data_IF_288022454098
#
_entry.id   IF_288022454098
#
_cell.length_a   1.000
_cell.length_b   1.000
_cell.length_c   1.000
_cell.angle_alpha   90.00
_cell.angle_beta   90.00
_cell.angle_gamma   90.00
#
_symmetry.space_group_name_H-M   'P 1'
#
loop_
_entity.id
_entity.type
_entity.pdbx_description
1 polymer ?
#
# COMPACT_ATOMS: atom_id res chain seq x y z
N UNK A 1 18.06 6.50 9.40
CA UNK A 1 17.42 7.24 11.22
C UNK A 1 17.41 6.03 12.06
N UNK A 2 18.06 6.18 13.50
CA UNK A 2 17.73 5.42 14.37
C UNK A 2 16.05 5.54 14.73
N UNK A 3 15.89 4.49 15.04
CA UNK A 3 14.28 4.29 16.30
C UNK A 3 14.06 5.14 16.44
N UNK A 4 14.68 5.98 17.28
CA UNK A 4 14.24 7.15 18.19
C UNK A 4 14.16 8.10 17.22
N UNK A 5 15.20 8.31 16.85
CA UNK A 5 14.89 9.58 15.69
C UNK A 5 13.39 9.53 14.76
N UNK A 6 13.14 8.34 14.25
CA UNK A 6 11.87 8.00 13.70
C UNK A 6 10.78 8.10 14.36
N UNK A 7 10.65 7.84 15.94
CA UNK A 7 9.70 8.15 16.58
C UNK A 7 9.22 9.69 17.15
N UNK A 8 10.74 10.33 16.63
CA UNK A 8 10.64 12.02 17.33
C UNK A 8 9.04 12.31 16.14
N UNK A 9 9.10 11.86 14.86
CA UNK A 9 7.98 12.08 14.05
C UNK A 9 6.95 11.70 13.87
N UNK A 10 6.41 10.93 14.94
CA UNK A 10 5.26 9.87 15.49
C UNK A 10 4.83 10.74 16.90
N UNK A 11 5.66 11.58 17.52
CA UNK A 11 4.49 12.46 18.67
C UNK A 11 3.41 12.24 19.04
N UNK A 12 2.49 12.22 17.86
CA UNK A 12 0.82 11.94 17.90
C UNK A 12 0.36 10.51 17.99
N UNK A 13 1.34 9.90 18.75
CA UNK A 13 0.97 8.01 18.37
C UNK A 13 0.70 8.07 19.80
N UNK A 14 -0.18 7.47 21.08
CA UNK A 14 -0.27 6.81 22.32
C UNK A 14 0.76 5.98 22.40
N UNK A 15 0.53 5.83 23.91
CA UNK A 15 2.23 4.97 24.08
C UNK A 15 1.49 3.31 23.78
N UNK A 16 0.26 2.63 23.50
CA UNK A 16 0.41 1.83 22.70
C UNK A 16 1.03 1.50 21.53
N UNK A 17 0.55 2.33 20.37
CA UNK A 17 1.17 2.41 19.04
C UNK A 17 2.35 2.60 19.41
N UNK A 18 2.91 3.86 19.98
CA UNK A 18 4.33 3.62 20.35
C UNK A 18 5.28 2.08 20.60
N UNK A 19 4.49 1.75 21.73
CA UNK A 19 5.41 -0.10 22.24
C UNK A 19 4.71 -0.74 20.80
N UNK A 20 3.91 -0.76 19.94
CA UNK A 20 3.86 -1.79 18.69
C UNK A 20 4.86 -0.87 17.92
N UNK A 21 5.17 0.00 17.82
CA UNK A 21 7.05 0.13 17.12
C UNK A 21 7.83 -0.06 17.48
N UNK A 22 8.08 -0.11 18.89
CA UNK A 22 9.72 -0.67 19.51
C UNK A 22 9.26 -1.81 19.73
N UNK A 23 8.56 -2.81 19.75
CA UNK A 23 8.23 -4.05 19.22
C UNK A 23 8.20 -4.93 18.21
N UNK A 24 7.95 -3.76 17.01
CA UNK A 24 7.89 -4.60 15.86
C UNK A 24 9.70 -5.06 14.76
N UNK A 25 10.17 -4.63 16.26
CA UNK A 25 11.71 -5.34 15.27
C UNK A 25 12.69 -4.63 14.12
N UNK A 26 12.14 -3.19 14.36
CA UNK A 26 12.95 -2.32 13.52
C UNK A 26 14.27 -2.64 13.69
N UNK A 27 15.07 -2.10 12.99
CA UNK A 27 16.66 -2.13 12.96
C UNK A 27 17.01 -0.47 12.43
N UNK A 28 17.98 0.14 13.61
CA UNK A 28 18.31 1.27 13.01
C UNK A 28 18.96 1.32 11.92
N UNK A 29 19.28 2.41 10.92
CA UNK A 29 19.43 3.08 9.95
C UNK A 29 18.48 2.26 8.75
N UNK A 30 17.52 1.34 8.81
CA UNK A 30 17.06 0.54 7.84
C UNK A 30 15.40 0.98 8.04
N UNK A 31 15.06 1.58 9.39
CA UNK A 31 13.55 2.47 9.42
C UNK A 31 13.62 3.19 9.27
N UNK A 32 12.21 4.14 8.74
CA UNK A 32 11.73 5.38 7.94
C UNK A 32 10.13 5.79 8.32
N UNK A 33 9.57 7.12 8.32
CA UNK A 33 8.17 7.20 8.46
C UNK A 33 7.73 6.26 7.78
N UNK A 34 7.88 5.88 6.46
CA UNK A 34 6.90 4.64 5.76
C UNK A 34 7.07 3.72 6.01
N UNK A 35 8.15 2.90 6.71
CA UNK A 35 8.28 1.77 7.26
C UNK A 35 7.25 1.39 8.25
N UNK A 36 7.19 2.52 8.77
CA UNK A 36 6.41 2.40 10.11
C UNK A 36 4.97 2.57 9.81
N UNK A 37 4.61 3.43 9.19
CA UNK A 37 3.04 3.07 8.59
C UNK A 37 2.96 1.91 7.73
N UNK A 38 3.80 1.11 6.80
CA UNK A 38 4.08 0.13 6.15
C UNK A 38 3.63 -0.27 7.43
N UNK A 39 4.56 -0.88 8.07
CA UNK A 39 4.31 -1.70 9.57
C UNK A 39 2.30 -2.24 10.20
N UNK A 40 2.08 -0.60 10.13
CA UNK A 40 0.52 -0.80 10.64
C UNK A 40 -0.35 -1.36 9.39
N UNK A 41 -0.22 -0.72 8.29
CA UNK A 41 -0.33 -1.56 7.45
C UNK A 41 -0.65 -3.07 7.39
N UNK A 42 0.53 -3.89 7.40
CA UNK A 42 0.80 -4.99 7.50
C UNK A 42 0.24 -5.83 8.51
N UNK A 43 0.20 -4.72 9.49
CA UNK A 43 -0.91 -5.58 10.73
C UNK A 43 -2.30 -6.09 10.85
N UNK A 44 -2.65 -4.42 9.77
CA UNK A 44 -4.21 -4.47 9.65
C UNK A 44 -4.48 -3.55 10.83
N UNK A 45 -3.63 -2.53 11.45
CA UNK A 45 -4.00 -1.54 12.11
C UNK A 45 -4.84 -0.45 11.54
N UNK A 46 -5.83 -0.29 11.45
CA UNK A 46 -6.44 0.68 10.83
C UNK A 46 -6.59 2.10 11.61
N UNK A 47 -6.36 1.76 12.61
CA UNK A 47 -6.15 3.13 14.37
C UNK A 47 -5.25 3.68 14.00
N UNK A 48 -3.99 2.54 13.79
CA UNK A 48 -2.66 3.41 13.46
C UNK A 48 -2.25 4.30 12.32
N UNK A 49 -2.80 3.31 11.26
CA UNK A 49 -2.86 4.05 10.42
C UNK A 49 -3.92 5.16 9.89
N UNK A 50 -4.78 5.34 10.65
CA UNK A 50 -5.77 6.86 11.06
C UNK A 50 -5.35 7.64 11.43
N UNK A 51 -4.36 7.49 12.45
CA UNK A 51 -3.50 8.63 13.33
C UNK A 51 -2.21 8.93 12.47
N UNK A 52 -2.04 8.25 11.74
CA UNK A 52 -1.19 8.42 10.89
C UNK A 52 -1.05 9.36 9.85
N UNK A 53 -2.05 9.22 8.86
CA UNK A 53 -2.21 9.94 8.03
C UNK A 53 -2.93 11.55 8.30
N UNK A 54 -3.97 11.09 9.20
CA UNK A 54 -4.81 12.37 9.93
C UNK A 54 -3.84 13.36 10.56
N UNK A 55 -2.68 13.14 10.95
CA UNK A 55 -1.40 13.88 11.01
C UNK A 55 -0.29 14.22 10.09
N UNK A 56 -0.72 13.81 8.65
CA UNK A 56 0.06 14.81 7.94
C UNK A 56 1.25 13.46 7.34
N UNK A 57 0.82 12.21 7.29
CA UNK A 57 1.71 11.40 6.65
C UNK A 57 1.08 11.20 5.19
N UNK A 58 1.38 11.57 4.59
CA UNK A 58 1.34 11.58 2.89
C UNK A 58 0.45 10.74 2.15
N UNK A 59 -0.78 10.06 1.90
CA UNK A 59 -1.56 9.16 1.89
C UNK A 59 -0.95 8.05 0.20
N UNK A 60 -0.44 8.76 0.09
CA UNK A 60 0.47 8.49 -1.19
C UNK A 60 1.78 8.78 -1.33
N UNK A 61 2.36 8.60 -0.23
CA UNK A 61 3.90 8.12 0.23
C UNK A 61 4.11 6.80 -0.09
N UNK A 62 5.33 6.75 -0.31
CA UNK A 62 6.38 5.41 -0.93
C UNK A 62 7.40 5.11 -0.43
N UNK A 63 7.59 3.60 -0.30
CA UNK A 63 8.85 3.05 -0.27
C UNK A 63 9.97 3.50 -0.71
N UNK A 64 10.74 3.88 0.07
CA UNK A 64 12.38 4.46 -0.40
C UNK A 64 13.32 3.11 -1.29
N UNK A 65 13.02 2.59 -1.10
CA UNK A 65 13.73 0.92 -1.86
C UNK A 65 13.43 0.80 -2.98
N UNK A 66 13.58 -0.62 -3.35
CA UNK A 66 13.83 -1.00 -4.66
C UNK A 66 12.29 -0.51 -5.49
N UNK A 67 11.27 -0.61 -4.85
CA UNK A 67 10.18 -0.80 -5.62
C UNK A 67 9.03 0.18 -5.82
N UNK A 68 9.61 1.05 -4.60
CA UNK A 68 8.58 2.24 -4.58
C UNK A 68 7.23 1.83 -4.45
N UNK A 69 6.59 1.16 -3.82
CA UNK A 69 5.46 0.46 -3.54
C UNK A 69 4.98 1.92 -2.53
N UNK A 70 3.50 2.36 -2.83
CA UNK A 70 2.31 2.81 -2.33
C UNK A 70 1.63 2.14 -1.36
N UNK A 71 1.02 3.00 -0.32
CA UNK A 71 0.43 2.24 0.78
C UNK A 71 -0.96 1.58 0.14
N UNK A 72 -1.33 1.77 -1.20
CA UNK A 72 -2.27 0.87 -1.73
C UNK A 72 -1.61 -0.39 -1.88
N UNK A 73 -0.30 -0.27 -2.31
CA UNK A 73 -0.05 -1.41 -3.28
C UNK A 73 0.43 -2.69 -1.92
N UNK A 74 0.85 -1.95 -0.92
CA UNK A 74 1.23 -2.39 0.51
C UNK A 74 -0.62 -3.22 1.19
N UNK A 75 -1.59 -2.51 1.30
CA UNK A 75 -2.56 -2.68 1.35
C UNK A 75 -3.66 -4.23 0.72
N UNK A 76 -3.08 -4.01 -0.36
CA UNK A 76 -3.53 -4.81 -1.32
C UNK A 76 -2.46 -6.29 -1.01
N UNK A 77 -1.41 -6.04 -1.21
CA UNK A 77 -0.44 -7.43 -0.70
C UNK A 77 -0.66 -8.22 0.36
N UNK A 78 -0.41 -7.55 1.30
CA UNK A 78 -1.51 -7.98 2.60
C UNK A 78 -2.40 -8.39 2.91
N UNK A 79 -3.03 -7.92 1.74
CA UNK A 79 -4.81 -8.33 2.01
C UNK A 79 -5.75 -7.31 2.85
N UNK A 80 -5.47 -6.04 3.33
CA UNK A 80 -5.91 -5.83 4.11
C UNK A 80 -7.05 -4.43 4.03
N UNK A 81 -8.46 -5.01 3.63
CA UNK A 81 -9.61 -4.37 3.20
C UNK A 81 -9.96 -3.06 3.84
N UNK A 82 -9.92 -2.95 5.03
CA UNK A 82 -10.03 -2.14 5.93
C UNK A 82 -10.04 -1.06 5.34
N UNK A 83 -8.25 -1.27 5.65
CA UNK A 83 -7.02 -0.21 5.52
C UNK A 83 -7.07 0.56 3.88
N UNK A 84 -6.95 -0.66 2.84
CA UNK A 84 -7.25 -0.45 1.31
C UNK A 84 -8.41 0.86 1.50
N UNK A 85 -9.52 0.18 2.40
CA UNK A 85 -10.68 1.31 1.66
C UNK A 85 -10.92 2.47 2.34
N UNK A 86 -10.30 2.98 3.13
CA UNK A 86 -9.95 4.00 4.05
C UNK A 86 -8.50 4.99 3.23
N UNK A 87 -7.52 4.09 3.07
CA UNK A 87 -6.55 4.83 1.88
C UNK A 87 -7.71 5.39 0.82
N UNK A 88 -8.47 4.50 0.01
CA UNK A 88 -8.64 5.31 -1.38
C UNK A 88 -9.50 6.65 -0.95
N UNK A 89 -10.36 6.32 0.35
CA UNK A 89 -11.88 7.91 1.37
C UNK A 89 -10.52 8.45 1.19
N UNK A 90 -9.46 8.41 2.12
CA UNK A 90 -8.23 9.34 1.28
C UNK A 90 -7.97 10.30 0.63
N UNK A 91 -8.16 9.46 -0.41
CA UNK A 91 -7.35 10.09 -1.60
C UNK A 91 -6.19 9.50 -2.36
N UNK A 92 -5.90 8.11 -1.88
CA UNK A 92 -5.11 7.86 -2.62
C UNK A 92 -5.00 7.63 -4.18
N UNK A 93 -4.19 7.74 -4.84
CA UNK A 93 -3.78 7.97 -6.08
C UNK A 93 -4.05 6.51 -6.44
N UNK A 94 -5.18 5.69 -7.00
CA UNK A 94 -5.54 4.34 -7.72
C UNK A 94 -4.72 4.04 -8.96
N UNK A 95 -3.79 5.19 -9.33
CA UNK A 95 -2.51 4.72 -10.74
C UNK A 95 -1.62 5.52 -10.47
N UNK A 96 -1.19 4.95 -9.13
CA UNK A 96 0.07 5.16 -8.33
C UNK A 96 1.15 4.26 -9.30
N UNK A 97 2.23 4.90 -10.21
CA UNK A 97 3.08 3.76 -10.60
C UNK A 97 4.32 3.39 -9.64
N UNK A 98 4.36 2.29 -9.38
CA UNK A 98 5.87 1.99 -8.70
C UNK A 98 6.90 2.13 -9.19
N UNK A 99 8.28 1.95 -8.84
CA UNK A 99 9.66 2.04 -9.75
C UNK A 99 9.87 1.29 -10.80
N UNK A 100 8.98 0.15 -10.50
CA UNK A 100 8.83 -0.98 -11.66
C UNK A 100 7.69 -0.98 -12.59
N UNK A 101 6.88 -0.11 -12.46
CA UNK A 101 6.08 0.05 -13.19
C UNK A 101 4.76 -0.10 -13.14
N UNK A 102 4.37 -1.33 -11.55
CA UNK A 102 3.19 -1.60 -11.45
C UNK A 102 2.47 -0.98 -10.75
N UNK A 103 0.66 -0.98 -11.07
CA UNK A 103 0.03 -0.18 -10.59
C UNK A 103 -0.79 -1.07 -9.15
N UNK A 104 -1.53 -0.49 -8.51
CA UNK A 104 -2.32 -1.15 -7.77
C UNK A 104 -3.39 -2.06 -8.18
N UNK A 105 -4.07 -1.99 -9.49
CA UNK A 105 -4.43 -2.74 -10.09
C UNK A 105 -3.40 -3.65 -10.38
N UNK A 106 -2.48 -3.62 -11.43
CA UNK A 106 -1.83 -4.72 -11.49
C UNK A 106 -1.78 -5.69 -10.22
N UNK A 107 -1.21 -4.64 -9.28
CA UNK A 107 -0.65 -5.68 -7.88
C UNK A 107 -1.71 -6.60 -7.46
N UNK A 108 -3.25 -6.29 -7.68
CA UNK A 108 -4.17 -7.25 -6.86
C UNK A 108 -4.38 -8.36 -8.28
N UNK A 109 -3.82 -8.20 -9.71
CA UNK A 109 -3.69 -9.32 -10.71
C UNK A 109 -3.01 -10.48 -10.44
N UNK A 110 -1.84 -10.11 -9.68
CA UNK A 110 -0.26 -11.06 -9.29
C UNK A 110 -1.05 -11.78 -7.62
N UNK A 111 -1.29 -11.07 -7.16
CA UNK A 111 -1.62 -11.36 -5.87
C UNK A 111 -2.93 -12.41 -5.11
N UNK A 112 -3.78 -12.31 -6.63
CA UNK A 112 -4.80 -12.90 -6.97
C UNK A 112 -5.93 -12.34 -5.57
N UNK A 113 -5.94 -11.02 -5.78
CA UNK A 113 -6.65 -10.05 -5.17
C UNK A 113 -8.28 -9.54 -5.58
N UNK A 114 -9.03 -10.92 -6.28
CA UNK A 114 -10.15 -9.71 -7.20
C UNK A 114 -10.80 -8.52 -6.77
N UNK A 115 -11.12 -8.92 -5.58
CA UNK A 115 -12.57 -8.17 -4.22
C UNK A 115 -11.39 -6.58 -4.48
N UNK A 116 -10.32 -6.52 -4.29
CA UNK A 116 -9.50 -5.03 -4.48
C UNK A 116 -9.19 -4.75 -6.07
N UNK A 117 -9.26 -5.91 -6.75
CA UNK A 117 -8.54 -5.05 -8.26
C UNK A 117 -10.55 -4.54 -8.34
N UNK A 118 -12.22 -5.32 -8.17
CA UNK A 118 -12.85 -4.65 -8.91
C UNK A 118 -13.14 -3.64 -8.12
N UNK A 119 -13.07 -2.98 -6.85
CA UNK A 119 -13.11 -1.88 -5.76
C UNK A 119 -12.37 -0.60 -6.68
N UNK A 120 -10.65 -1.18 -7.43
CA UNK A 120 -9.91 -0.12 -7.99
C UNK A 120 -10.92 0.10 -9.42
N UNK A 121 -11.29 -0.57 -10.32
CA UNK A 121 -12.16 -0.43 -11.43
C UNK A 121 -13.08 0.37 -10.90
N UNK A 122 -14.34 0.06 -10.23
CA UNK A 122 -15.47 0.90 -9.90
C UNK A 122 -15.01 1.95 -9.57
N UNK A 123 -13.94 2.22 -9.04
CA UNK A 123 -13.35 3.55 -8.39
C UNK A 123 -12.61 4.65 -9.07
N UNK A 124 -12.78 3.80 -10.69
CA UNK A 124 -12.60 4.44 -12.38
C UNK A 124 -10.75 4.61 -12.11
N UNK A 125 -9.59 3.74 -11.51
CA UNK A 125 -8.57 3.58 -12.31
C UNK A 125 -8.31 3.37 -13.66
N UNK A 126 -7.22 3.99 -14.30
CA UNK A 126 -7.18 3.40 -15.35
C UNK A 126 -6.42 2.17 -15.56
N UNK A 127 -7.34 1.34 -16.31
CA UNK A 127 -7.20 -0.36 -16.85
C UNK A 127 -6.07 -0.60 -17.65
N UNK A 128 -5.69 0.42 -18.57
CA UNK A 128 -4.98 0.64 -19.81
C UNK A 128 -3.39 0.80 -19.40
N UNK A 129 -2.93 1.22 -18.19
CA UNK A 129 -1.64 1.39 -17.93
C UNK A 129 -1.01 0.11 -18.55
N UNK A 130 0.19 0.22 -18.37
CA UNK A 130 1.23 -0.94 -18.96
C UNK A 130 2.36 -0.81 -17.88
N UNK A 131 2.63 -2.04 -17.13
CA UNK A 131 4.53 -1.90 -16.49
C UNK A 131 5.70 -1.64 -17.04
N UNK A 132 6.48 -1.78 -16.70
CA UNK A 132 8.01 -1.86 -17.57
C UNK A 132 8.65 -2.65 -19.12
N UNK A 133 7.21 -4.24 -18.43
CA UNK A 133 7.70 -5.37 -19.58
C UNK A 133 6.34 -5.21 -20.50
N UNK A 134 6.00 -4.21 -20.88
CA UNK A 134 4.63 -3.54 -21.53
C UNK A 134 3.33 -4.35 -21.38
N UNK A 135 2.93 -4.76 -20.03
CA UNK A 135 1.93 -5.83 -19.63
C UNK A 135 1.29 -4.79 -18.87
N UNK A 136 -0.61 -5.04 -19.21
CA UNK A 136 -1.53 -4.48 -18.65
C UNK A 136 -2.02 -5.61 -17.11
N UNK A 137 -3.21 -4.55 -16.50
CA UNK A 137 -3.62 -5.76 -15.87
C UNK A 137 -4.51 -6.66 -16.45
N UNK A 138 -4.91 -6.84 -17.84
CA UNK A 138 -5.94 -7.69 -18.55
C UNK A 138 -4.58 -8.61 -18.81
N UNK A 139 -3.64 -8.15 -19.45
CA UNK A 139 -2.49 -9.48 -19.98
C UNK A 139 -1.98 -10.02 -18.79
N UNK A 140 -1.76 -9.36 -17.63
CA UNK A 140 -1.33 -10.18 -16.58
C UNK A 140 -2.05 -11.27 -16.16
N UNK A 141 -3.27 -10.57 -16.14
CA UNK A 141 -4.77 -11.92 -15.59
C UNK A 141 -4.70 -13.00 -16.78
N UNK A 142 -4.43 -12.82 -18.13
CA UNK A 142 -4.63 -13.59 -18.81
C UNK A 142 -3.32 -14.75 -18.68
N UNK A 143 -2.08 -14.10 -18.46
CA UNK A 143 -0.97 -14.93 -18.37
C UNK A 143 -1.32 -15.94 -17.00
N UNK A 144 -1.61 -15.42 -16.23
CA UNK A 144 -1.27 -15.70 -14.77
C UNK A 144 -3.16 -17.07 -14.83
N UNK A 145 -3.89 -17.06 -15.69
CA UNK A 145 -5.28 -17.74 -16.01
C UNK A 145 -5.94 -17.05 -14.60
N UNK A 146 -5.73 -15.92 -14.15
CA UNK A 146 -7.29 -15.52 -13.12
C UNK A 146 -8.03 -14.87 -13.60
N UNK A 147 -9.09 -15.57 -13.60
CA UNK A 147 -10.32 -15.75 -14.42
C UNK A 147 -11.24 -14.84 -13.81
N UNK A 148 -11.29 -14.49 -12.76
CA UNK A 148 -12.24 -13.69 -11.80
C UNK A 148 -12.07 -12.27 -11.96
N UNK A 149 -10.61 -11.37 -12.76
CA UNK A 149 -10.73 -10.43 -12.99
C UNK A 149 -11.44 -9.87 -14.74
N UNK A 150 -11.66 -11.06 -15.57
CA UNK A 150 -12.21 -10.67 -16.64
C UNK A 150 -13.84 -10.55 -16.81
N UNK A 151 -14.00 -10.18 -15.51
CA UNK A 151 -15.72 -9.76 -15.46
C UNK A 151 -15.52 -8.04 -15.29
N UNK A 152 -14.21 -7.72 -14.80
CA UNK A 152 -14.31 -6.19 -14.54
C UNK A 152 -13.16 -5.20 -15.29
N UNK A 153 -11.63 -5.99 -15.66
CA UNK A 153 -10.98 -5.58 -16.58
C UNK A 153 -11.27 -5.66 -18.14
#
# INVERSE_FOLDING_TARGET
>A
MTLTEVLENFTFLNDEQTEKIKNAGFVDGSVDNFSVVEYFIKKGDLESVTTCIENGIDVNSSEQGDFGSSLLHIAIRFGKMEVFLYLIEKGANLDFVDKVGWTPLMESVVDDKAEFGKILVEKGCNKGLINMRGASAQALAQKFGRQDFFSFL
#
